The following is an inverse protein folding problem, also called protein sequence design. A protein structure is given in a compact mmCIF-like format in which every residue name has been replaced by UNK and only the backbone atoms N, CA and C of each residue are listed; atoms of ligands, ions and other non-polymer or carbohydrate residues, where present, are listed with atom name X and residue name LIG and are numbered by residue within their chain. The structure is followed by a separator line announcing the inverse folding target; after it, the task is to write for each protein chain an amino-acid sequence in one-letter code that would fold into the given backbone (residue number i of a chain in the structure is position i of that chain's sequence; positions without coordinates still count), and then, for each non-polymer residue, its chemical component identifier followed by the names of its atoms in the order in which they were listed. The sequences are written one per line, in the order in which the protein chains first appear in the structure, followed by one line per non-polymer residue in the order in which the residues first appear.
data_IF_689489711244
#
_entry.id   IF_689489711244
#
_cell.length_a   1.000
_cell.length_b   1.000
_cell.length_c   1.000
_cell.angle_alpha   90.00
_cell.angle_beta   90.00
_cell.angle_gamma   90.00
#
_symmetry.space_group_name_H-M   'P 1'
#
loop_
_entity.id
_entity.type
_entity.pdbx_description
1 polymer ?
#
# COMPACT_ATOMS: atom_id res chain seq x y z
N UNK A 1 -1.33 33.60 0.35
CA UNK A 1 -2.65 32.33 0.28
C UNK A 1 -2.19 31.43 1.05
N UNK A 2 -2.83 30.68 2.40
CA UNK A 2 -2.63 29.56 2.95
C UNK A 2 -3.56 28.29 2.61
N UNK A 3 -3.07 27.14 1.76
CA UNK A 3 -3.38 25.93 1.40
C UNK A 3 -3.69 24.80 2.58
N UNK A 4 -5.02 24.47 2.53
CA UNK A 4 -5.26 23.76 3.69
C UNK A 4 -6.38 22.66 3.05
N UNK A 5 -5.42 21.43 3.55
CA UNK A 5 -5.70 19.69 2.55
C UNK A 5 -6.71 19.51 4.20
N UNK A 6 -7.41 18.63 4.44
CA UNK A 6 -8.10 17.56 5.15
C UNK A 6 -7.08 16.63 5.23
N UNK A 7 -6.79 16.29 6.39
CA UNK A 7 -5.89 15.16 7.42
C UNK A 7 -6.37 13.84 6.64
N UNK A 8 -8.10 13.66 6.19
CA UNK A 8 -7.98 12.23 5.17
C UNK A 8 -7.51 12.10 3.91
N UNK A 9 -7.64 13.27 3.24
CA UNK A 9 -6.84 13.53 2.06
C UNK A 9 -5.21 13.01 2.01
N UNK A 10 -4.91 13.78 2.81
CA UNK A 10 -3.21 13.51 3.10
C UNK A 10 -2.98 11.97 3.30
N UNK A 11 -3.87 11.66 4.47
CA UNK A 11 -3.97 9.87 4.23
C UNK A 11 -4.17 8.96 3.24
N UNK A 12 -5.18 8.82 2.59
CA UNK A 12 -5.17 8.69 1.51
C UNK A 12 -4.20 9.14 0.18
N UNK A 13 -3.51 10.45 0.06
CA UNK A 13 -2.27 10.57 -0.60
C UNK A 13 -1.52 9.55 -0.37
N UNK A 14 -0.67 9.21 1.27
CA UNK A 14 0.17 8.44 1.63
C UNK A 14 0.10 7.24 1.35
N UNK A 15 -1.20 6.12 1.08
CA UNK A 15 -1.99 5.64 1.13
C UNK A 15 -1.51 4.68 -0.32
N UNK A 16 -1.76 6.14 -1.21
CA UNK A 16 -1.80 5.49 -2.81
C UNK A 16 -0.55 5.66 -3.46
N UNK A 17 0.56 6.50 -2.92
CA UNK A 17 1.53 7.02 -3.32
C UNK A 17 2.69 6.14 -2.64
N UNK A 18 1.99 5.97 -1.61
CA UNK A 18 2.67 3.91 -1.12
C UNK A 18 2.60 2.70 -2.10
N UNK A 19 1.13 2.70 -2.55
CA UNK A 19 0.87 1.85 -3.46
C UNK A 19 1.51 1.54 -4.74
N UNK A 20 1.48 3.25 -5.34
CA UNK A 20 2.50 3.64 -6.42
C UNK A 20 4.31 2.97 -6.48
N UNK A 21 4.95 3.51 -5.28
CA UNK A 21 6.09 2.64 -5.39
C UNK A 21 5.98 1.21 -5.16
N UNK A 22 4.79 0.98 -4.31
CA UNK A 22 5.19 -0.48 -4.44
C UNK A 22 5.16 -1.50 -5.39
N UNK A 23 4.30 -0.91 -6.42
CA UNK A 23 4.09 -1.59 -8.02
C UNK A 23 5.39 -1.49 -8.23
N UNK A 24 6.20 0.29 -8.71
CA UNK A 24 7.52 -0.07 -9.42
C UNK A 24 8.57 -1.03 -8.62
N UNK A 25 8.41 -1.30 -7.34
CA UNK A 25 9.45 -1.63 -6.89
C UNK A 25 9.05 -3.33 -7.27
N UNK A 26 8.01 -3.77 -7.28
CA UNK A 26 7.53 -5.08 -7.86
C UNK A 26 7.88 -5.72 -9.18
N UNK A 27 7.86 -4.52 -10.09
CA UNK A 27 8.25 -4.47 -11.32
C UNK A 27 9.63 -4.80 -11.53
N UNK A 28 10.35 -4.36 -10.70
CA UNK A 28 12.17 -4.35 -10.64
C UNK A 28 12.28 -5.87 -10.01
N UNK A 29 11.75 -6.29 -9.01
CA UNK A 29 12.11 -7.34 -8.68
C UNK A 29 11.37 -8.70 -9.98
N UNK A 30 10.79 -8.68 -10.66
CA UNK A 30 10.28 -9.33 -11.74
C UNK A 30 11.11 -9.29 -12.62
N UNK A 31 11.97 -8.06 -12.62
CA UNK A 31 13.25 -7.81 -14.17
C UNK A 31 14.41 -8.95 -13.56
N UNK A 32 14.73 -8.76 -12.29
CA UNK A 32 15.80 -10.05 -11.98
C UNK A 32 15.09 -11.45 -11.43
N UNK A 33 14.11 -11.39 -11.64
CA UNK A 33 13.70 -12.77 -11.95
C UNK A 33 13.39 -13.47 -10.28
N UNK A 34 12.95 -12.01 -9.59
CA UNK A 34 12.59 -12.41 -8.03
C UNK A 34 10.77 -12.22 -7.90
N UNK A 35 10.22 -13.08 -7.32
CA UNK A 35 8.93 -13.14 -6.81
C UNK A 35 8.83 -11.69 -5.61
N UNK A 36 7.71 -10.54 -5.99
CA UNK A 36 6.88 -9.58 -5.34
C UNK A 36 6.42 -9.92 -4.03
N UNK A 37 6.58 -10.15 -2.82
CA UNK A 37 6.10 -9.90 -1.29
C UNK A 37 4.34 -9.39 -1.55
N UNK A 38 3.65 -10.40 -1.20
CA UNK A 38 2.15 -9.42 -1.17
C UNK A 38 2.02 -8.71 -0.98
N UNK A 39 1.05 -7.98 -1.06
CA UNK A 39 0.78 -6.48 0.04
C UNK A 39 -0.02 -6.40 -0.33
N UNK A 40 -1.18 -6.99 -0.59
CA UNK A 40 -2.99 -7.07 -0.75
C UNK A 40 -3.59 -7.04 0.65
N UNK A 41 -4.31 -5.92 0.71
CA UNK A 41 -5.14 -5.56 1.79
C UNK A 41 -6.13 -6.69 2.18
N UNK A 42 -6.63 -7.64 1.05
CA UNK A 42 -7.83 -8.58 1.51
C UNK A 42 -7.11 -10.13 1.85
N UNK A 43 -5.94 -10.37 1.55
CA UNK A 43 -4.75 -11.24 1.93
C UNK A 43 -4.71 -10.86 3.38
N UNK A 44 -3.81 -9.64 3.86
CA UNK A 44 -3.78 -9.59 4.52
C UNK A 44 -4.93 -9.49 5.82
N UNK A 45 -5.85 -8.82 5.52
CA UNK A 45 -7.34 -9.48 6.49
C UNK A 45 -7.58 -10.67 6.87
N UNK A 46 -7.38 -11.57 5.58
CA UNK A 46 -8.07 -13.41 5.95
C UNK A 46 -6.46 -13.80 6.88
N UNK A 47 -5.62 -13.42 6.54
CA UNK A 47 -4.58 -14.60 7.08
C UNK A 47 -3.98 -13.67 8.33
N UNK A 48 -4.72 -12.45 8.77
CA UNK A 48 -4.85 -12.16 10.28
C UNK A 48 -6.07 -11.55 10.66
N UNK A 49 -6.70 -12.64 10.63
CA UNK A 49 -8.20 -11.99 11.57
C UNK A 49 -8.29 -11.43 12.36
N UNK A 50 -9.05 -10.40 13.01
CA UNK A 50 -9.10 -9.31 13.98
C UNK A 50 -9.58 -10.46 15.53
N UNK A 51 -8.79 -10.12 16.50
CA UNK A 51 -9.27 -11.02 17.33
C UNK A 51 -10.91 -10.87 17.34
N UNK A 52 -11.17 -11.93 18.14
CA UNK A 52 -12.86 -12.42 18.49
C UNK A 52 -13.00 -11.38 19.56
N UNK A 53 -14.20 -10.39 19.22
CA UNK A 53 -14.24 -9.68 20.37
C UNK A 53 -15.12 -9.98 21.30
#
# INVERSE_FOLDING_TARGET
EEFRTPIGEILLHVLLHGSYHRGQIALRMRDVGEEPVNTDLITFVRERPAPEA
#
